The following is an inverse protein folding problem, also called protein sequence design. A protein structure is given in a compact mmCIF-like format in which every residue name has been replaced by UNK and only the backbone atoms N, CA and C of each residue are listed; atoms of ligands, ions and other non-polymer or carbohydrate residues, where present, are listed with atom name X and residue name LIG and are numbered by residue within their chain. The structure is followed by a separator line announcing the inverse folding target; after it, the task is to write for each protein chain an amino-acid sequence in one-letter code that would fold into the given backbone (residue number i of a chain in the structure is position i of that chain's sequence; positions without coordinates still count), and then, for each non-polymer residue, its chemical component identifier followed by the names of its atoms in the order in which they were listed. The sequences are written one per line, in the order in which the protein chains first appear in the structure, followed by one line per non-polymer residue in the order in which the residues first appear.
data_IF_431128702534
#
_entry.id   IF_431128702534
#
_cell.length_a   1.000
_cell.length_b   1.000
_cell.length_c   1.000
_cell.angle_alpha   90.00
_cell.angle_beta   90.00
_cell.angle_gamma   90.00
#
_symmetry.space_group_name_H-M   'P 1'
#
loop_
_entity.id
_entity.type
_entity.pdbx_description
1 polymer ?
#
# COMPACT_ATOMS: atom_id res chain seq x y z
N UNK A 1 42.95 -32.59 14.74
CA UNK A 1 42.02 -30.99 14.05
C UNK A 1 40.95 -31.55 13.45
N UNK A 2 39.42 -31.01 13.94
CA UNK A 2 38.78 -31.01 13.20
C UNK A 2 38.03 -29.39 12.98
N UNK A 3 37.79 -29.08 11.97
CA UNK A 3 37.21 -27.63 11.38
C UNK A 3 35.76 -28.43 11.21
N UNK A 4 34.87 -27.79 12.01
CA UNK A 4 33.64 -27.94 12.05
C UNK A 4 33.05 -26.76 11.24
N UNK A 5 32.53 -26.88 10.02
CA UNK A 5 31.72 -25.82 9.26
C UNK A 5 30.66 -25.45 9.74
N UNK A 6 31.07 -24.18 9.73
CA UNK A 6 29.70 -23.21 10.20
C UNK A 6 28.85 -23.15 8.87
N UNK A 7 27.75 -23.84 8.41
CA UNK A 7 27.05 -23.71 7.76
C UNK A 7 26.37 -22.37 7.47
N UNK A 8 26.43 -21.14 7.20
CA UNK A 8 25.54 -20.04 7.01
C UNK A 8 24.80 -20.26 6.01
N UNK A 9 23.22 -20.68 7.01
CA UNK A 9 22.25 -20.57 6.14
C UNK A 9 21.88 -19.18 5.82
N UNK A 10 22.22 -18.54 4.52
CA UNK A 10 22.01 -17.94 4.11
C UNK A 10 20.73 -18.12 3.18
N UNK A 11 19.43 -17.54 4.26
CA UNK A 11 17.82 -17.24 3.97
C UNK A 11 17.96 -16.73 2.78
N UNK A 12 17.24 -17.94 2.00
CA UNK A 12 16.71 -17.55 0.50
C UNK A 12 15.36 -16.18 0.46
N UNK A 13 16.15 -15.27 0.41
CA UNK A 13 14.93 -13.72 -0.06
C UNK A 13 14.27 -14.64 -1.58
N UNK A 14 12.71 -14.38 -1.05
CA UNK A 14 11.96 -14.89 -2.36
C UNK A 14 12.47 -13.97 -3.34
N UNK A 15 12.92 -14.62 -4.31
CA UNK A 15 13.18 -13.82 -5.95
C UNK A 15 12.04 -13.45 -6.30
N UNK A 16 11.86 -11.89 -5.99
CA UNK A 16 10.98 -11.13 -6.80
C UNK A 16 10.97 -11.24 -8.23
N UNK A 17 10.26 -11.81 -9.01
CA UNK A 17 10.16 -12.57 -10.68
C UNK A 17 9.18 -12.16 -11.52
N UNK A 18 9.55 -11.23 -12.46
CA UNK A 18 9.00 -10.94 -13.50
C UNK A 18 8.43 -11.59 -15.10
N UNK A 19 9.56 -12.61 -14.79
CA UNK A 19 9.65 -13.62 -16.16
C UNK A 19 8.26 -14.43 -16.35
N UNK A 20 6.63 -14.15 -15.77
CA UNK A 20 5.52 -14.34 -16.32
C UNK A 20 4.71 -13.33 -16.25
N UNK A 21 5.33 -11.68 -16.46
CA UNK A 21 4.53 -10.80 -17.08
C UNK A 21 4.71 -9.98 -18.39
N UNK A 22 3.82 -10.38 -18.71
CA UNK A 22 3.85 -9.76 -20.45
C UNK A 22 3.03 -8.67 -20.72
N UNK A 23 3.72 -8.44 -21.82
CA UNK A 23 2.54 -7.13 -22.55
C UNK A 23 2.64 -5.62 -21.84
N UNK A 24 2.16 -4.87 -21.55
CA UNK A 24 2.26 -3.37 -21.14
C UNK A 24 2.48 -3.16 -19.79
N UNK A 25 2.82 -4.25 -18.69
CA UNK A 25 2.47 -4.31 -17.52
C UNK A 25 4.36 -4.98 -16.99
N UNK A 26 4.74 -5.56 -17.55
CA UNK A 26 6.23 -6.07 -18.03
C UNK A 26 7.14 -4.95 -17.85
N UNK A 27 7.14 -3.86 -18.53
CA UNK A 27 8.43 -2.43 -18.07
C UNK A 27 7.90 -1.87 -16.39
N UNK A 28 6.31 -1.67 -16.14
CA UNK A 28 6.24 -1.65 -14.72
C UNK A 28 7.00 -2.65 -13.38
N UNK A 29 6.50 -4.27 -13.96
CA UNK A 29 7.08 -5.44 -13.12
C UNK A 29 8.20 -4.90 -13.12
N UNK A 30 9.48 -4.53 -14.57
CA UNK A 30 10.88 -4.37 -14.58
C UNK A 30 11.21 -3.69 -13.66
N UNK A 31 10.60 -2.34 -13.73
CA UNK A 31 10.77 -1.32 -13.01
C UNK A 31 10.34 -1.15 -11.19
N UNK A 32 9.62 -1.92 -10.90
CA UNK A 32 9.31 -2.58 -9.31
C UNK A 32 10.48 -3.11 -9.08
N UNK A 33 11.09 -4.33 -9.28
CA UNK A 33 12.01 -5.14 -9.27
C UNK A 33 13.38 -4.52 -9.13
N UNK A 34 13.71 -3.01 -9.83
CA UNK A 34 14.91 -2.33 -9.85
C UNK A 34 14.91 -1.40 -8.77
N UNK A 35 13.47 -0.59 -8.17
CA UNK A 35 13.54 -0.19 -7.34
C UNK A 35 13.69 -1.23 -5.87
N UNK A 36 12.94 -2.29 -5.65
CA UNK A 36 13.45 -3.17 -4.79
C UNK A 36 14.53 -3.34 -4.38
N UNK A 37 15.38 -3.54 -5.80
CA UNK A 37 17.16 -4.11 -5.99
C UNK A 37 17.39 -2.97 -5.01
N UNK A 38 17.26 -1.79 -5.62
CA UNK A 38 17.69 -0.53 -4.99
C UNK A 38 17.67 -0.19 -3.50
N UNK A 39 16.02 -0.20 -3.09
CA UNK A 39 15.96 -0.33 -1.63
C UNK A 39 16.96 -1.41 -1.07
N UNK A 40 16.95 -2.49 -1.10
CA UNK A 40 17.36 -3.47 -0.50
C UNK A 40 18.98 -3.19 -0.35
N UNK A 41 19.95 -2.83 -1.88
CA UNK A 41 21.10 -2.18 -1.59
C UNK A 41 21.02 -1.05 -0.51
N UNK A 42 21.00 0.07 -0.72
CA UNK A 42 20.65 1.34 0.21
C UNK A 42 19.97 0.97 2.15
N UNK A 43 19.49 -0.24 1.78
CA UNK A 43 19.40 -0.32 3.75
C UNK A 43 19.87 -2.03 3.87
N UNK A 44 21.04 -1.81 3.13
CA UNK A 44 21.73 -3.65 3.23
C UNK A 44 22.60 -2.81 4.84
N UNK A 45 21.97 -3.35 5.86
CA UNK A 45 23.43 -3.42 6.92
C UNK A 45 22.97 -2.25 7.51
N UNK A 46 21.67 -2.05 7.57
CA UNK A 46 21.18 -0.29 8.84
C UNK A 46 20.57 -1.64 9.86
N UNK A 47 20.57 -1.46 10.98
CA UNK A 47 20.19 -1.71 12.27
C UNK A 47 18.83 -1.68 12.23
N UNK A 48 17.77 -0.91 11.72
CA UNK A 48 16.44 -0.92 11.31
C UNK A 48 15.63 -0.97 10.08
N UNK A 49 16.70 -1.95 9.28
CA UNK A 49 16.06 -2.42 7.87
C UNK A 49 14.67 -2.28 7.64
N UNK A 50 13.70 -2.10 8.54
CA UNK A 50 12.29 -2.22 8.17
C UNK A 50 11.96 -0.80 8.00
N UNK A 51 12.48 0.41 9.00
CA UNK A 51 12.37 1.25 8.99
C UNK A 51 13.07 2.32 7.86
N UNK A 52 14.17 1.76 8.08
CA UNK A 52 14.73 2.30 6.22
C UNK A 52 14.23 1.97 4.89
N UNK A 53 13.45 0.73 5.01
CA UNK A 53 12.74 0.70 3.61
C UNK A 53 11.14 1.37 3.16
N UNK A 54 10.82 1.71 4.66
CA UNK A 54 9.69 2.51 4.74
C UNK A 54 9.93 4.08 4.93
N UNK A 55 11.10 4.61 4.19
CA UNK A 55 11.58 5.43 4.02
C UNK A 55 10.96 6.13 2.77
N UNK A 56 9.95 7.05 2.55
CA UNK A 56 9.39 7.58 1.57
C UNK A 56 10.26 8.37 0.41
N UNK A 57 11.41 9.28 0.72
CA UNK A 57 12.67 10.01 0.40
C UNK A 57 13.18 8.75 0.19
N UNK A 58 13.84 8.08 0.61
CA UNK A 58 14.61 6.85 -0.69
C UNK A 58 13.98 5.64 -1.40
N UNK A 59 12.69 5.75 -1.03
CA UNK A 59 11.66 5.11 -2.22
C UNK A 59 11.58 5.91 -3.31
N UNK A 60 11.47 7.46 -3.33
CA UNK A 60 11.64 8.40 -4.28
C UNK A 60 12.79 8.26 -5.10
N UNK A 61 13.83 8.53 -4.49
CA UNK A 61 15.06 7.83 -4.93
C UNK A 61 15.68 6.96 -5.85
N UNK A 62 15.11 5.62 -5.23
CA UNK A 62 15.18 4.64 -6.27
C UNK A 62 14.22 4.64 -7.17
N UNK A 63 13.02 5.51 -7.18
CA UNK A 63 11.93 5.35 -8.46
C UNK A 63 12.67 6.33 -9.45
N UNK A 64 13.18 7.17 -9.15
CA UNK A 64 13.70 8.12 -9.93
C UNK A 64 14.76 7.95 -11.11
N UNK A 65 15.92 6.75 -9.79
CA UNK A 65 16.73 6.06 -10.63
C UNK A 65 16.88 5.15 -11.62
N UNK A 66 15.37 4.89 -11.36
CA UNK A 66 15.21 3.50 -12.16
C UNK A 66 13.79 4.05 -12.65
N UNK A 67 13.67 5.20 -13.40
CA UNK A 67 12.63 5.71 -13.63
C UNK A 67 12.60 4.86 -15.52
N UNK A 68 10.81 4.67 -15.59
CA UNK A 68 11.02 4.20 -16.92
C UNK A 68 9.51 5.02 -17.41
N UNK A 69 9.41 5.36 -18.86
CA UNK A 69 8.29 6.07 -19.29
C UNK A 69 6.58 5.20 -18.96
N UNK A 70 6.51 4.49 -18.48
CA UNK A 70 5.49 3.59 -17.95
C UNK A 70 4.77 3.95 -16.83
N UNK A 71 3.55 3.34 -16.58
CA UNK A 71 3.42 3.44 -15.16
C UNK A 71 3.99 2.88 -14.11
N UNK A 72 4.05 3.67 -12.93
CA UNK A 72 4.89 3.74 -11.69
C UNK A 72 4.45 2.57 -11.19
N UNK A 73 5.34 1.95 -10.24
CA UNK A 73 5.50 0.95 -9.90
C UNK A 73 4.32 1.41 -8.15
N UNK A 74 3.69 0.50 -7.89
CA UNK A 74 2.68 1.03 -6.43
C UNK A 74 3.61 1.97 -5.14
N UNK A 75 4.25 1.13 -4.84
CA UNK A 75 5.46 2.31 -3.83
C UNK A 75 5.85 3.52 -4.06
N UNK A 76 5.95 3.08 -5.39
CA UNK A 76 6.57 4.56 -6.02
C UNK A 76 5.60 5.37 -5.99
N UNK A 77 4.12 5.51 -6.32
CA UNK A 77 2.82 6.30 -6.02
C UNK A 77 2.61 6.51 -5.00
N UNK A 78 3.04 5.85 -4.17
CA UNK A 78 3.03 5.92 -2.50
C UNK A 78 3.77 6.99 -2.41
N UNK A 79 4.85 6.57 -2.68
CA UNK A 79 6.18 7.39 -1.68
C UNK A 79 6.08 8.63 -2.38
N UNK A 80 5.64 9.03 -3.23
CA UNK A 80 5.30 10.37 -4.03
C UNK A 80 4.63 11.01 -3.35
N UNK A 81 3.21 10.31 -2.96
CA UNK A 81 1.66 10.68 -2.12
C UNK A 81 2.25 11.53 -0.96
N UNK A 82 3.10 10.54 -0.26
CA UNK A 82 3.45 10.60 1.50
C UNK A 82 4.34 12.23 1.32
N UNK A 83 5.15 12.15 -0.01
CA UNK A 83 5.94 13.00 0.27
C UNK A 83 5.12 14.46 -0.14
N UNK A 84 4.21 14.12 -0.84
CA UNK A 84 3.27 15.25 -1.20
C UNK A 84 2.93 15.80 -0.21
N UNK A 85 1.86 14.88 0.74
CA UNK A 85 1.03 15.13 2.39
C UNK A 85 2.14 15.39 2.80
N UNK A 86 3.29 15.52 3.36
CA UNK A 86 4.34 16.01 3.97
C UNK A 86 4.62 17.65 3.94
N UNK A 87 4.93 17.37 2.28
CA UNK A 87 4.98 18.87 1.94
C UNK A 87 4.44 19.90 2.38
N UNK A 88 2.48 19.50 1.91
CA UNK A 88 1.29 19.94 2.19
C UNK A 88 1.20 20.56 3.69
N UNK A 89 1.49 19.55 4.33
CA UNK A 89 1.26 19.67 5.73
C UNK A 89 2.55 20.66 6.74
N UNK A 90 3.67 20.69 5.54
CA UNK A 90 4.77 21.41 6.21
C UNK A 90 4.38 22.99 5.67
N UNK A 91 3.56 23.16 4.68
CA UNK A 91 3.39 24.37 3.93
C UNK A 91 2.51 24.80 4.76
N UNK A 92 1.39 23.82 5.16
CA UNK A 92 -0.21 24.11 6.00
C UNK A 92 0.38 24.47 7.41
N UNK A 93 1.30 23.91 8.11
CA UNK A 93 1.91 24.19 9.57
C UNK A 93 2.83 25.78 9.36
N UNK A 94 3.79 26.05 8.44
CA UNK A 94 3.84 27.28 8.59
C UNK A 94 3.51 28.56 7.98
N UNK A 95 2.63 28.24 7.35
CA UNK A 95 1.38 28.84 7.52
C UNK A 95 0.39 30.02 8.81
N UNK A 96 0.50 28.69 9.54
CA UNK A 96 -0.54 28.60 10.77
C UNK A 96 0.24 28.77 12.11
N UNK A 97 1.54 28.66 12.05
CA UNK A 97 2.27 29.03 13.22
C UNK A 97 3.50 29.20 12.92
N UNK A 98 4.57 29.33 14.27
CA UNK A 98 6.19 29.87 14.32
C UNK A 98 6.71 29.03 15.07
N UNK A 99 7.99 28.43 15.17
CA UNK A 99 8.61 27.94 16.71
C UNK A 99 8.41 26.74 16.64
N UNK A 100 8.31 26.22 17.80
CA UNK A 100 8.21 24.47 18.20
C UNK A 100 6.85 24.09 18.03
N UNK A 101 5.94 25.05 18.13
CA UNK A 101 4.41 24.57 18.03
C UNK A 101 4.33 24.28 16.54
N UNK A 102 5.11 24.37 15.60
CA UNK A 102 5.35 24.35 13.97
C UNK A 102 5.68 22.91 13.92
N UNK A 103 6.82 22.53 14.66
CA UNK A 103 7.35 21.09 14.66
C UNK A 103 6.52 20.21 14.70
N UNK A 104 5.35 20.10 16.01
CA UNK A 104 4.29 19.89 15.99
C UNK A 104 3.67 19.28 15.50
N UNK A 105 2.97 20.23 14.49
CA UNK A 105 1.93 21.13 13.37
C UNK A 105 2.01 19.61 12.07
N UNK A 106 3.36 19.43 12.03
CA UNK A 106 3.59 18.49 10.97
C UNK A 106 4.25 17.10 11.03
N UNK A 107 4.34 16.81 12.42
CA UNK A 107 4.55 15.69 12.91
C UNK A 107 3.59 14.68 12.81
N UNK A 108 3.93 13.51 12.80
CA UNK A 108 2.60 12.26 13.30
C UNK A 108 2.88 11.90 15.06
N UNK A 109 1.75 12.24 15.09
CA UNK A 109 1.83 11.62 16.41
C UNK A 109 1.21 10.41 16.89
N UNK A 110 2.03 9.67 17.18
CA UNK A 110 1.82 8.25 17.41
C UNK A 110 1.17 7.69 18.50
N UNK A 111 0.57 8.75 19.71
CA UNK A 111 0.61 8.71 21.25
C UNK A 111 -0.33 9.35 21.37
N UNK A 112 -1.38 10.30 20.09
CA UNK A 112 -2.77 11.42 20.06
C UNK A 112 -3.67 9.61 19.40
N UNK A 113 -4.61 9.72 19.82
CA UNK A 113 -6.09 8.68 19.55
C UNK A 113 -6.58 9.43 18.31
N UNK A 114 -6.30 10.63 17.40
CA UNK A 114 -6.74 10.97 16.91
C UNK A 114 -6.01 11.88 15.62
N UNK A 115 -6.00 11.22 14.45
CA UNK A 115 -5.47 11.97 13.07
C UNK A 115 -5.18 13.37 13.28
N UNK A 116 -4.12 13.54 13.04
CA UNK A 116 -3.67 15.08 13.16
C UNK A 116 -4.35 16.19 11.71
N UNK A 117 -5.05 16.86 11.80
CA UNK A 117 -6.62 17.35 10.89
C UNK A 117 -5.18 17.92 10.18
N UNK A 118 -3.73 18.51 9.95
CA UNK A 118 -3.49 19.17 8.57
C UNK A 118 -2.67 17.59 7.86
N UNK A 119 -2.75 16.78 8.72
CA UNK A 119 -2.33 15.62 7.67
C UNK A 119 -3.55 14.75 7.17
N UNK A 120 -5.01 14.88 7.57
CA UNK A 120 -5.99 14.37 7.29
C UNK A 120 -6.19 15.26 5.49
N UNK A 121 -6.56 16.96 5.70
CA UNK A 121 -6.81 17.50 4.94
C UNK A 121 -5.95 17.37 3.63
N UNK A 122 -4.59 17.24 3.55
CA UNK A 122 -3.40 17.09 3.05
C UNK A 122 -3.94 15.58 2.21
N UNK A 123 -3.96 14.60 3.05
CA UNK A 123 -4.51 13.34 2.32
C UNK A 123 -5.99 13.29 1.73
N UNK A 124 -6.73 14.12 1.80
CA UNK A 124 -7.86 14.36 1.14
C UNK A 124 -7.86 15.16 -0.18
N UNK A 125 -6.45 15.81 -0.80
CA UNK A 125 -6.03 16.05 -1.97
C UNK A 125 -5.72 14.91 -3.11
N UNK A 126 -5.54 13.57 -2.25
CA UNK A 126 -4.93 12.58 -3.08
C UNK A 126 -6.00 11.52 -3.46
N UNK A 127 -5.85 10.65 -4.82
CA UNK A 127 -6.72 9.32 -4.68
C UNK A 127 -6.65 8.31 -3.55
N UNK A 128 -6.91 8.03 -2.43
CA UNK A 128 -7.40 7.47 -1.46
C UNK A 128 -7.62 5.77 -1.74
N UNK A 129 -8.08 5.21 -2.57
CA UNK A 129 -7.64 4.13 -3.32
C UNK A 129 -6.78 2.91 -2.56
N UNK A 130 -5.98 3.20 -2.53
CA UNK A 130 -5.24 2.72 -1.99
C UNK A 130 -3.68 3.72 -1.19
N UNK A 131 -4.03 4.10 0.10
CA UNK A 131 -3.02 5.56 0.55
C UNK A 131 -1.99 4.93 0.77
N UNK A 132 -1.19 6.00 1.18
CA UNK A 132 0.37 5.14 1.91
C UNK A 132 -0.17 5.45 3.61
N UNK A 133 0.51 5.18 4.40
CA UNK A 133 0.92 4.80 5.91
C UNK A 133 0.17 6.37 6.32
N UNK A 134 1.18 7.12 6.01
CA UNK A 134 0.76 8.45 6.73
C UNK A 134 -0.90 8.85 6.24
N UNK A 135 -1.50 8.38 5.25
CA UNK A 135 -2.67 8.79 5.21
C UNK A 135 -3.86 7.69 5.78
N UNK A 136 -3.31 6.67 5.93
CA UNK A 136 -4.22 5.30 6.39
C UNK A 136 -4.36 5.72 8.15
N UNK A 137 -3.02 6.44 8.56
CA UNK A 137 -3.49 6.77 9.96
C UNK A 137 -4.27 8.03 10.50
N UNK A 138 -4.23 8.82 9.50
CA UNK A 138 -4.61 10.31 9.56
C UNK A 138 -6.65 10.06 8.90
N UNK A 139 -7.06 8.99 8.23
CA UNK A 139 -8.65 9.10 7.51
C UNK A 139 -9.24 8.18 8.72
N UNK A 140 -9.96 8.82 8.72
CA UNK A 140 -11.27 7.84 9.67
C UNK A 140 -11.29 6.48 8.90
N UNK A 141 -11.12 5.32 9.46
CA UNK A 141 -11.13 3.77 8.93
C UNK A 141 -12.73 3.84 8.18
N UNK A 142 -12.94 3.57 7.40
CA UNK A 142 -14.10 3.54 6.05
C UNK A 142 -15.25 2.69 7.06
N UNK A 143 -15.37 2.19 7.38
CA UNK A 143 -16.16 1.87 8.64
C UNK A 143 -16.37 2.24 9.98
N UNK A 144 -16.03 3.42 10.51
CA UNK A 144 -15.74 3.95 12.02
C UNK A 144 -16.93 4.71 11.74
N UNK A 145 -18.13 4.72 13.03
CA UNK A 145 -18.92 5.21 12.89
C UNK A 145 -20.28 4.59 12.56
N UNK A 146 -19.98 3.55 11.62
CA UNK A 146 -21.17 2.58 11.18
C UNK A 146 -21.59 1.75 12.38
N UNK A 147 -23.02 1.20 12.61
CA UNK A 147 -23.24 0.09 13.53
C UNK A 147 -24.05 -0.82 12.73
N UNK A 148 -24.07 -1.78 13.76
CA UNK A 148 -24.97 -3.06 13.27
C UNK A 148 -24.25 -3.52 11.78
N UNK A 149 -25.34 -4.37 10.85
CA UNK A 149 -25.21 -4.56 9.45
C UNK A 149 -24.45 -3.47 8.51
N UNK A 150 -24.95 -2.47 8.63
CA UNK A 150 -24.08 -1.29 8.11
C UNK A 150 -22.35 -1.71 8.04
N UNK A 151 -21.89 -1.74 9.47
CA UNK A 151 -20.44 -1.76 10.35
C UNK A 151 -20.12 -3.09 9.11
N UNK A 152 -21.16 -4.36 9.59
CA UNK A 152 -20.41 -5.75 9.48
C UNK A 152 -20.27 -5.76 7.71
N UNK A 153 -21.01 -5.49 7.10
CA UNK A 153 -21.10 -5.23 5.22
C UNK A 153 -19.89 -4.57 4.89
N UNK A 154 -19.69 -2.81 5.23
CA UNK A 154 -18.54 -2.39 5.42
C UNK A 154 -17.02 -3.24 5.42
N UNK A 155 -17.42 -4.13 6.99
CA UNK A 155 -15.82 -4.60 7.14
C UNK A 155 -15.41 -5.69 6.17
N UNK A 156 -16.18 -6.42 6.20
CA UNK A 156 -16.67 -7.71 4.65
C UNK A 156 -15.98 -7.02 3.50
N UNK A 157 -16.69 -5.81 3.09
CA UNK A 157 -15.87 -4.97 1.77
C UNK A 157 -14.54 -4.48 1.97
N UNK A 158 -14.30 -4.05 3.26
CA UNK A 158 -13.22 -3.95 3.14
C UNK A 158 -11.70 -5.36 3.12
N UNK A 159 -12.22 -6.51 3.93
CA UNK A 159 -11.24 -7.86 3.79
C UNK A 159 -11.44 -8.47 2.19
N UNK A 160 -12.86 -8.62 1.59
CA UNK A 160 -12.80 -9.24 0.25
C UNK A 160 -12.08 -7.99 -0.19
N UNK A 161 -11.86 -6.64 -0.83
CA UNK A 161 -10.81 -5.75 -1.33
C UNK A 161 -9.36 -5.88 -0.68
N UNK A 162 -9.46 -5.91 0.54
CA UNK A 162 -7.63 -6.54 0.80
C UNK A 162 -7.37 -7.81 0.06
N UNK A 163 -8.11 -8.93 0.50
CA UNK A 163 -7.82 -10.17 -0.23
C UNK A 163 -8.29 -10.46 -1.61
N UNK A 164 -8.64 -9.82 -2.53
CA UNK A 164 -8.77 -9.59 -4.08
C UNK A 164 -7.15 -8.58 -4.43
N UNK A 165 -6.90 -7.75 -3.78
CA UNK A 165 -5.80 -6.71 -3.49
C UNK A 165 -4.37 -8.19 -3.51
N UNK A 166 -4.16 -8.67 -2.55
CA UNK A 166 -3.27 -9.77 -2.28
C UNK A 166 -3.09 -10.81 -3.25
N UNK A 167 -4.42 -11.11 -3.75
CA UNK A 167 -4.53 -12.48 -5.03
C UNK A 167 -3.60 -11.35 -6.02
N UNK A 168 -4.18 -10.57 -6.59
CA UNK A 168 -3.45 -9.59 -7.54
C UNK A 168 -2.24 -8.80 -7.16
N UNK A 169 -1.28 -9.35 -5.94
CA UNK A 169 -0.21 -8.52 -5.46
C UNK A 169 0.88 -8.89 -7.01
N UNK A 170 0.48 -9.21 -8.06
CA UNK A 170 1.53 -10.33 -8.76
C UNK A 170 1.12 -10.21 -9.94
N UNK A 171 -0.09 -9.29 -10.05
CA UNK A 171 -0.58 -9.06 -11.64
C UNK A 171 0.13 -8.51 -12.42
N UNK A 172 -0.11 -8.47 -13.81
CA UNK A 172 0.52 -7.84 -15.20
C UNK A 172 -0.90 -6.70 -15.41
N UNK A 173 -2.00 -7.25 -14.73
CA UNK A 173 -3.14 -6.36 -15.57
C UNK A 173 -4.00 -6.41 -14.54
N UNK A 174 -3.62 -5.83 -13.42
CA UNK A 174 -4.23 -5.37 -12.02
C UNK A 174 -5.35 -5.20 -12.26
N UNK A 175 -5.88 -3.88 -13.11
CA UNK A 175 -7.48 -3.88 -13.14
C UNK A 175 -7.99 -5.01 -13.73
N UNK A 176 -7.45 -5.69 -14.55
CA UNK A 176 -8.08 -7.06 -14.84
C UNK A 176 -8.55 -8.01 -13.56
N UNK A 177 -7.50 -8.14 -13.10
CA UNK A 177 -7.32 -9.00 -11.91
C UNK A 177 -8.36 -8.28 -10.85
N UNK A 178 -8.30 -7.27 -10.36
CA UNK A 178 -9.17 -6.82 -9.41
C UNK A 178 -10.77 -7.06 -9.82
N UNK A 179 -11.33 -7.12 -11.24
CA UNK A 179 -12.40 -7.34 -11.57
C UNK A 179 -12.63 -9.02 -12.03
N UNK A 180 -11.42 -9.41 -12.20
CA UNK A 180 -11.89 -10.96 -12.10
C UNK A 180 -12.87 -11.66 -11.08
N UNK A 181 -14.31 -12.07 -11.48
CA UNK A 181 -15.18 -12.55 -10.89
C UNK A 181 -14.35 -13.89 -10.27
N UNK A 182 -13.54 -14.71 -11.05
CA UNK A 182 -13.47 -15.70 -10.02
C UNK A 182 -12.88 -15.66 -9.09
N UNK A 183 -11.61 -14.52 -8.86
CA UNK A 183 -10.85 -14.08 -7.48
C UNK A 183 -11.82 -13.40 -6.82
N UNK A 184 -12.77 -12.63 -7.24
CA UNK A 184 -13.35 -11.57 -6.56
C UNK A 184 -14.46 -12.72 -5.34
N UNK A 185 -15.08 -13.92 -6.41
CA UNK A 185 -15.82 -14.87 -5.59
C UNK A 185 -15.33 -15.80 -4.61
N UNK A 186 -14.02 -16.19 -5.07
CA UNK A 186 -13.28 -16.62 -3.56
C UNK A 186 -12.91 -15.89 -2.79
N UNK A 187 -12.57 -14.69 -2.67
CA UNK A 187 -12.62 -13.37 -1.85
C UNK A 187 -13.69 -13.62 -0.80
N UNK A 188 -15.06 -13.43 -1.62
CA UNK A 188 -15.85 -13.14 -1.09
C UNK A 188 -16.13 -14.64 -0.26
N UNK A 189 -16.10 -15.13 -0.91
CA UNK A 189 -16.48 -17.17 0.00
C UNK A 189 -15.41 -17.14 1.04
N UNK A 190 -14.25 -16.88 1.33
CA UNK A 190 -13.48 -17.05 2.33
C UNK A 190 -13.84 -15.89 3.40
N UNK A 191 -14.07 -14.68 2.75
CA UNK A 191 -14.53 -13.58 3.77
C UNK A 191 -16.29 -13.83 4.06
N UNK A 192 -16.73 -14.65 3.77
CA UNK A 192 -18.23 -14.92 4.29
C UNK A 192 -18.52 -14.38 5.77
N UNK A 193 -19.46 -13.24 5.68
CA UNK A 193 -20.04 -13.04 7.12
C UNK A 193 -21.16 -13.36 6.96
N UNK A 194 -21.49 -13.58 8.40
CA UNK A 194 -23.63 -13.11 8.76
C UNK A 194 -23.59 -12.10 8.87
N UNK A 195 -24.04 -11.48 7.16
CA UNK A 195 -24.00 -10.12 6.91
C UNK A 195 -24.66 -9.50 5.63
N UNK A 196 -24.57 -8.53 5.57
CA UNK A 196 -25.48 -8.55 4.05
C UNK A 196 -24.70 -8.42 2.65
N UNK A 197 -24.19 -9.00 1.91
CA UNK A 197 -23.19 -9.54 0.84
C UNK A 197 -23.10 -7.42 0.67
N UNK A 198 -22.05 -7.44 -0.13
CA UNK A 198 -21.36 -6.09 -0.32
C UNK A 198 -21.68 -6.23 -1.65
N UNK A 199 -21.58 -4.98 -2.35
CA UNK A 199 -22.30 -4.77 -3.90
C UNK A 199 -21.13 -5.37 -4.73
N UNK A 200 -19.82 -5.34 -4.50
CA UNK A 200 -18.56 -6.31 -5.33
C UNK A 200 -19.23 -7.74 -5.36
N UNK A 201 -19.59 -8.57 -4.49
CA UNK A 201 -19.54 -9.64 -4.21
C UNK A 201 -20.91 -10.27 -4.92
N UNK A 202 -21.71 -9.30 -4.75
CA UNK A 202 -23.50 -9.83 -5.50
C UNK A 202 -23.01 -9.57 -6.72
N UNK A 203 -22.37 -8.56 -7.66
CA UNK A 203 -22.58 -8.49 -8.49
C UNK A 203 -21.31 -9.60 -9.45
N UNK A 204 -20.56 -9.85 -8.84
CA UNK A 204 -19.68 -11.42 -8.78
C UNK A 204 -20.07 -12.21 -9.05
N UNK A 205 -21.29 -12.77 -8.12
CA UNK A 205 -22.36 -13.66 -8.16
C UNK A 205 -23.42 -13.71 -9.28
N UNK A 206 -23.77 -12.52 -9.96
CA UNK A 206 -24.46 -12.65 -10.87
C UNK A 206 -23.79 -12.97 -12.07
N UNK A 207 -22.73 -12.36 -12.64
CA UNK A 207 -21.76 -12.25 -13.67
C UNK A 207 -21.56 -13.77 -13.97
N UNK A 208 -21.34 -14.71 -12.53
CA UNK A 208 -21.34 -16.14 -12.62
C UNK A 208 -22.31 -16.82 -13.09
N UNK A 209 -23.42 -16.14 -13.30
CA UNK A 209 -24.42 -17.21 -13.30
C UNK A 209 -25.46 -16.90 -14.84
N UNK A 210 -24.53 -15.93 -15.81
CA UNK A 210 -24.88 -15.59 -17.23
C UNK A 210 -23.86 -16.03 -17.91
N UNK A 211 -24.24 -17.09 -18.81
CA UNK A 211 -23.26 -17.45 -20.10
C UNK A 211 -22.80 -16.73 -20.62
#
# INVERSE_FOLDING_TARGET
MAVLLLGLVMGAAAQFNCASVYGESSPTCAWEKEVKTCMDKNCQGSDDGELCRADAARTIQCCEDHYQAVTPPRDCVRAAISSAVLKCAKTSCEKSCNGAACKACSELHEEEEQPNPVILECCMEHDLTDPPEICRAAVPQPCEGLQGEAASTCRWELEVNACVRNICASCSECQNCQKDTAHINTCCDTHLHDAPQPALCKDAGQKALLP
#
